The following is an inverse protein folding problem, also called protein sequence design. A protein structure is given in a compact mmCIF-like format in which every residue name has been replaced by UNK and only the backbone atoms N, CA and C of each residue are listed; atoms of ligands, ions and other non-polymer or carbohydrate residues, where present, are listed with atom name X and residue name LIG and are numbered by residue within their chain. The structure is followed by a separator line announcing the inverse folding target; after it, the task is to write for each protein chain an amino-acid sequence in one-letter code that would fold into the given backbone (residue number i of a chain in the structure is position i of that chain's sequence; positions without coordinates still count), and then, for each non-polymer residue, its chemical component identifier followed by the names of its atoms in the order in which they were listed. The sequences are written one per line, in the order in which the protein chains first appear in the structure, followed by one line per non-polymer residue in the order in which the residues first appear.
data_IF_923038201017
#
_entry.id   IF_923038201017
#
_cell.length_a   1.000
_cell.length_b   1.000
_cell.length_c   1.000
_cell.angle_alpha   90.00
_cell.angle_beta   90.00
_cell.angle_gamma   90.00
#
_symmetry.space_group_name_H-M   'P 1'
#
loop_
_entity.id
_entity.type
_entity.pdbx_description
1 polymer ?
#
# COMPACT_ATOMS: atom_id res chain seq x y z
N UNK A 1 3.25 -2.93 -13.63
CA UNK A 1 3.61 -3.97 -12.26
C UNK A 1 2.92 -2.43 -11.02
N UNK A 2 2.22 -2.40 -10.83
CA UNK A 2 2.06 -1.29 -9.39
C UNK A 2 2.69 -1.61 -8.30
N UNK A 3 4.17 -0.96 -8.57
CA UNK A 3 4.95 -0.48 -7.57
C UNK A 3 3.95 0.66 -6.34
N UNK A 4 2.72 0.60 -5.95
CA UNK A 4 2.50 1.37 -5.30
C UNK A 4 2.25 1.04 -3.84
N UNK A 5 2.92 1.77 -2.91
CA UNK A 5 2.75 1.77 -1.41
C UNK A 5 1.29 1.28 -1.39
N UNK A 6 0.81 0.03 -0.22
CA UNK A 6 -0.44 -0.12 -0.28
C UNK A 6 -1.03 0.98 0.79
N UNK A 7 -0.51 1.97 1.50
CA UNK A 7 -1.25 3.04 2.26
C UNK A 7 -0.55 4.45 2.23
N UNK A 8 -0.28 4.84 1.25
CA UNK A 8 1.10 5.90 1.05
C UNK A 8 0.93 6.58 2.33
N UNK A 9 -0.47 7.31 2.33
CA UNK A 9 -0.56 8.67 3.65
C UNK A 9 -0.86 7.77 5.25
N UNK A 10 -0.67 6.66 5.49
CA UNK A 10 -0.53 6.11 6.36
C UNK A 10 1.29 5.64 6.95
N UNK A 11 1.63 5.54 5.74
CA UNK A 11 3.07 4.91 5.75
C UNK A 11 4.09 6.47 6.02
N UNK A 12 3.25 7.79 5.44
CA UNK A 12 4.16 8.55 5.67
C UNK A 12 3.85 9.31 6.54
N UNK A 13 2.70 9.32 7.68
CA UNK A 13 2.57 9.43 8.87
C UNK A 13 3.39 8.39 9.78
N UNK A 14 3.88 7.34 9.61
CA UNK A 14 4.55 6.51 10.80
C UNK A 14 6.17 6.92 10.02
N UNK A 15 6.39 6.81 8.92
CA UNK A 15 7.93 8.18 8.12
C UNK A 15 7.95 9.23 9.21
N UNK A 16 7.60 10.04 9.20
CA UNK A 16 7.60 11.07 9.92
C UNK A 16 8.06 11.08 11.53
N UNK A 17 7.07 10.08 11.96
CA UNK A 17 7.47 10.00 13.18
C UNK A 17 8.20 9.62 14.15
N UNK A 18 8.36 8.57 13.21
CA UNK A 18 9.59 7.06 13.17
C UNK A 18 10.73 7.33 12.62
N UNK A 19 11.22 7.92 11.65
CA UNK A 19 12.41 8.08 11.35
C UNK A 19 12.94 10.06 10.92
N UNK A 20 14.07 10.19 10.73
CA UNK A 20 15.16 11.14 10.93
C UNK A 20 15.16 11.87 9.30
N UNK A 21 13.79 11.16 8.26
CA UNK A 21 13.96 11.01 6.77
C UNK A 21 13.48 13.17 6.74
N UNK A 22 14.06 13.43 5.26
CA UNK A 22 13.36 14.65 5.19
C UNK A 22 12.07 14.77 4.06
N UNK A 23 11.38 15.57 4.51
CA UNK A 23 9.78 15.83 3.76
C UNK A 23 9.87 15.44 2.18
N UNK A 24 11.10 15.76 1.49
CA UNK A 24 10.86 15.64 0.41
C UNK A 24 11.47 14.12 -0.13
N UNK A 25 12.02 13.29 0.80
CA UNK A 25 12.44 11.97 0.53
C UNK A 25 11.08 11.10 0.91
N UNK A 26 10.40 11.59 1.63
CA UNK A 26 8.92 10.69 2.36
C UNK A 26 7.85 10.65 1.25
N UNK A 27 8.11 12.50 0.50
CA UNK A 27 7.15 12.77 -0.03
C UNK A 27 7.23 12.14 -1.47
N UNK A 28 8.42 11.89 -2.11
CA UNK A 28 9.25 11.05 -3.03
C UNK A 28 8.69 9.59 -2.64
N UNK A 29 8.86 9.05 -2.09
CA UNK A 29 8.72 7.86 -1.42
C UNK A 29 7.50 7.43 -1.39
N UNK A 30 6.35 8.37 -0.89
CA UNK A 30 4.96 8.20 -0.96
C UNK A 30 4.11 7.95 -1.91
N UNK A 31 4.95 9.04 -3.10
CA UNK A 31 4.03 9.68 -4.06
C UNK A 31 3.19 10.69 -3.86
N UNK A 32 3.52 11.48 -2.39
CA UNK A 32 2.63 12.71 -1.96
C UNK A 32 3.43 13.76 -2.19
N UNK A 33 2.55 14.73 -2.38
CA UNK A 33 3.33 16.49 -2.20
C UNK A 33 4.14 16.41 -1.32
N UNK A 34 4.87 17.05 -1.11
CA UNK A 34 5.37 17.85 0.19
C UNK A 34 4.93 18.37 1.12
N UNK A 35 3.54 19.15 0.73
CA UNK A 35 2.73 19.69 1.72
C UNK A 35 1.91 19.19 2.09
N UNK A 36 1.46 17.65 1.82
CA UNK A 36 1.02 16.63 2.67
C UNK A 36 1.57 16.12 3.63
N UNK A 37 2.96 15.83 3.71
CA UNK A 37 4.24 15.46 4.46
C UNK A 37 3.28 16.57 5.75
N UNK A 38 4.01 18.13 5.05
CA UNK A 38 3.75 18.93 5.75
C UNK A 38 2.55 18.90 7.23
N UNK A 39 1.16 18.80 6.08
CA UNK A 39 0.42 18.76 7.10
C UNK A 39 -0.24 17.44 7.49
N UNK A 40 0.83 16.57 7.62
CA UNK A 40 0.78 15.38 8.50
C UNK A 40 1.79 15.23 9.44
N UNK A 41 2.63 16.53 9.55
CA UNK A 41 3.62 16.54 10.97
C UNK A 41 3.00 17.65 11.80
N UNK A 42 2.57 18.55 10.77
CA UNK A 42 1.47 19.31 11.77
C UNK A 42 0.39 18.93 12.49
N UNK A 43 -0.08 17.56 12.08
CA UNK A 43 -1.23 16.98 13.13
C UNK A 43 -2.57 17.09 12.13
N UNK A 44 -2.66 17.72 11.40
CA UNK A 44 -3.41 17.87 10.41
C UNK A 44 -4.67 17.10 9.40
N UNK A 45 -3.57 16.11 8.78
CA UNK A 45 -3.96 15.07 8.11
C UNK A 45 -3.98 14.22 8.25
N UNK A 46 -3.42 13.74 9.64
CA UNK A 46 -3.24 12.61 10.40
C UNK A 46 -4.25 12.45 11.37
N UNK A 47 -4.90 12.72 11.84
CA UNK A 47 -6.33 12.67 12.69
C UNK A 47 -7.19 11.49 11.96
N UNK A 48 -7.18 10.70 12.85
CA UNK A 48 -7.98 9.05 12.56
C UNK A 48 -7.19 8.01 11.52
N UNK A 49 -6.37 8.19 11.44
CA UNK A 49 -5.19 7.48 10.19
C UNK A 49 -4.13 6.89 11.47
N UNK A 50 -4.18 5.15 11.94
CA UNK A 50 -2.85 4.98 12.39
C UNK A 50 -1.65 4.82 11.55
N UNK A 51 -0.67 5.03 11.79
CA UNK A 51 0.57 4.46 11.23
C UNK A 51 0.56 3.75 11.10
N UNK A 52 1.20 2.77 9.58
CA UNK A 52 1.35 1.91 9.27
C UNK A 52 2.92 1.67 9.51
N UNK A 53 3.94 1.03 10.24
CA UNK A 53 4.96 0.68 9.53
C UNK A 53 5.28 0.08 8.08
N UNK A 54 6.06 0.45 6.79
CA UNK A 54 6.33 -0.25 6.51
C UNK A 54 7.52 -0.91 5.91
N UNK A 55 8.29 -1.08 7.67
CA UNK A 55 9.47 -1.93 7.39
C UNK A 55 8.50 -3.28 7.79
N UNK A 56 8.09 -3.42 8.72
CA UNK A 56 7.29 -4.64 8.88
C UNK A 56 6.39 -4.79 7.90
N UNK A 57 6.01 -4.08 7.01
CA UNK A 57 4.85 -4.69 5.60
C UNK A 57 5.91 -4.96 4.48
N UNK A 58 7.24 -4.97 4.67
CA UNK A 58 8.52 -5.16 3.68
C UNK A 58 8.46 -4.33 2.61
N UNK A 59 7.98 -3.37 2.86
CA UNK A 59 7.98 -2.18 1.85
C UNK A 59 9.47 -1.67 1.46
N UNK A 60 9.66 -1.42 2.97
CA UNK A 60 11.13 -0.73 3.00
C UNK A 60 12.18 -1.15 3.98
N UNK A 61 13.28 -1.85 3.92
CA UNK A 61 14.38 -2.29 4.83
C UNK A 61 14.99 -1.16 5.93
N UNK A 62 15.51 -1.79 7.06
CA UNK A 62 15.65 -0.90 8.25
C UNK A 62 17.11 -0.32 7.78
N UNK A 63 17.52 -0.93 6.49
CA UNK A 63 18.86 -0.47 5.97
C UNK A 63 18.84 0.90 5.26
N UNK A 64 17.68 0.85 4.34
CA UNK A 64 17.74 1.90 3.16
C UNK A 64 17.19 3.23 4.05
N UNK A 65 16.24 3.21 4.86
CA UNK A 65 15.95 3.86 6.33
C UNK A 65 17.39 4.97 6.18
N UNK A 66 18.19 3.63 7.22
CA UNK A 66 19.35 4.06 7.70
C UNK A 66 20.08 4.87 6.81
N UNK A 67 20.22 4.44 5.81
CA UNK A 67 21.14 5.59 4.28
C UNK A 67 20.00 6.69 3.74
N UNK A 68 18.75 6.41 3.95
CA UNK A 68 18.49 7.77 3.78
C UNK A 68 18.36 9.29 4.65
N UNK A 69 18.29 8.62 6.19
CA UNK A 69 18.62 9.17 7.47
C UNK A 69 20.51 9.81 7.36
N UNK A 70 21.37 8.95 6.46
CA UNK A 70 22.55 9.86 7.00
C UNK A 70 22.66 10.79 5.43
N UNK A 71 21.57 10.91 4.28
CA UNK A 71 21.86 11.52 3.35
C UNK A 71 20.57 12.38 2.97
N UNK A 72 20.20 13.40 2.83
CA UNK A 72 19.11 13.94 2.67
C UNK A 72 18.61 13.83 1.60
N UNK A 73 19.56 13.77 0.84
CA UNK A 73 19.01 14.16 -0.64
C UNK A 73 19.21 12.41 -1.56
N UNK A 74 19.52 11.36 -0.41
CA UNK A 74 19.19 9.91 -1.12
C UNK A 74 17.53 9.85 -0.96
N UNK A 75 17.48 8.99 -2.75
CA UNK A 75 16.09 8.72 -2.62
C UNK A 75 15.51 7.21 -2.48
N UNK A 76 14.94 7.20 -1.50
CA UNK A 76 14.51 5.54 -1.05
C UNK A 76 13.67 4.66 -2.21
N UNK A 77 14.34 3.53 -2.30
CA UNK A 77 13.90 2.64 -3.15
C UNK A 77 12.78 2.02 -2.03
N UNK A 78 11.52 1.01 -3.22
CA UNK A 78 11.09 0.24 -2.36
C UNK A 78 11.49 -0.72 -2.77
N UNK A 79 11.77 -1.71 -1.55
CA UNK A 79 11.85 -3.09 -1.85
C UNK A 79 11.11 -3.96 -3.12
N UNK A 80 11.86 -4.87 -3.88
CA UNK A 80 10.89 -5.53 -4.56
C UNK A 80 9.62 -6.64 -3.88
N UNK A 81 8.76 -6.66 -3.94
CA UNK A 81 7.87 -7.65 -3.51
C UNK A 81 8.50 -8.96 -3.81
N UNK A 82 9.36 -9.58 -2.43
CA UNK A 82 9.53 -10.89 -2.48
C UNK A 82 8.27 -12.04 -3.09
N UNK A 83 6.52 -11.35 -2.81
CA UNK A 83 5.87 -12.29 -3.07
C UNK A 83 5.18 -11.62 -4.23
N UNK A 84 5.42 -11.96 -5.17
CA UNK A 84 4.95 -12.71 -6.70
C UNK A 84 3.17 -12.94 -6.61
N UNK A 85 2.19 -12.10 -5.85
CA UNK A 85 0.93 -12.46 -5.63
C UNK A 85 1.04 -12.75 -7.00
N UNK A 86 0.54 -14.31 -7.63
CA UNK A 86 -0.20 -14.74 -8.88
C UNK A 86 -1.92 -14.02 -9.27
N UNK A 87 -1.68 -13.50 -10.29
CA UNK A 87 -2.76 -12.50 -10.39
C UNK A 87 -3.97 -13.84 -10.03
N UNK A 88 -5.12 -13.00 -9.34
CA UNK A 88 -5.97 -13.76 -9.03
C UNK A 88 -7.14 -13.55 -10.41
N UNK A 89 -7.17 -14.96 -11.08
CA UNK A 89 -7.72 -14.90 -12.00
C UNK A 89 -9.05 -14.36 -11.80
N UNK A 90 -9.46 -13.53 -12.72
CA UNK A 90 -10.72 -13.12 -12.44
C UNK A 90 -11.87 -14.10 -12.78
N UNK A 91 -12.79 -14.75 -11.73
CA UNK A 91 -13.54 -15.82 -12.13
C UNK A 91 -14.55 -15.16 -12.43
N UNK A 92 -14.96 -15.68 -13.73
CA UNK A 92 -15.83 -15.23 -14.64
C UNK A 92 -17.25 -15.11 -14.02
N UNK A 93 -18.17 -14.41 -14.25
CA UNK A 93 -19.90 -14.24 -13.97
C UNK A 93 -20.08 -15.84 -13.96
N UNK A 94 -20.19 -16.27 -12.57
CA UNK A 94 -21.09 -17.31 -11.98
C UNK A 94 -22.12 -17.09 -12.44
N UNK A 95 -23.13 -16.68 -13.32
CA UNK A 95 -23.98 -16.93 -14.21
C UNK A 95 -24.44 -18.19 -14.70
N UNK A 96 -26.11 -18.97 -13.82
CA UNK A 96 -25.98 -20.38 -13.89
C UNK A 96 -27.24 -20.00 -15.36
N UNK A 97 -27.24 -19.94 -16.30
CA UNK A 97 -28.99 -19.48 -17.03
C UNK A 97 -30.17 -20.52 -16.66
N UNK A 98 -31.19 -19.49 -16.78
CA UNK A 98 -32.28 -20.10 -16.42
C UNK A 98 -32.76 -21.69 -17.19
N UNK A 99 -32.05 -21.58 -18.26
CA UNK A 99 -32.65 -22.47 -18.79
C UNK A 99 -32.28 -23.72 -18.21
N UNK A 100 -31.34 -24.33 -17.50
CA UNK A 100 -30.82 -25.47 -16.80
C UNK A 100 -31.12 -25.39 -15.42
N UNK A 101 -31.89 -24.65 -15.18
CA UNK A 101 -32.92 -24.72 -13.80
C UNK A 101 -34.32 -25.24 -14.03
N UNK A 102 -34.55 -25.60 -15.75
CA UNK A 102 -35.80 -26.63 -15.80
C UNK A 102 -35.73 -27.61 -16.64
N UNK A 103 -34.43 -28.36 -16.25
CA UNK A 103 -34.04 -29.58 -16.59
C UNK A 103 -33.72 -30.45 -14.83
N UNK A 104 -34.63 -29.67 -14.10
CA UNK A 104 -35.12 -31.00 -13.16
C UNK A 104 -36.38 -31.77 -13.06
N UNK A 105 -35.93 -33.06 -13.93
CA UNK A 105 -37.59 -33.76 -14.16
C UNK A 105 -38.00 -34.24 -12.52
N UNK A 106 -39.52 -33.88 -12.40
CA UNK A 106 -40.39 -34.07 -11.51
C UNK A 106 -40.08 -35.82 -11.10
N UNK A 107 -39.38 -36.04 -10.06
CA UNK A 107 -39.43 -37.32 -9.90
C UNK A 107 -40.49 -37.79 -8.45
N UNK A 108 -42.03 -38.52 -8.68
CA UNK A 108 -42.68 -38.31 -7.18
C UNK A 108 -44.07 -37.49 -8.36
N UNK A 109 -45.25 -37.62 -8.36
CA UNK A 109 -46.26 -38.86 -8.31
C UNK A 109 -46.94 -39.63 -9.56
#
# INVERSE_FOLDING_TARGET
MATQLLMPKATAVWLVDNTALSFDQIAAFCKLHPLEVKAIADGEASQGIKGLDPVITGQISREEIAKGEKDPYYRLKLAEPKVRVPEAKRKGPRYTPLSKRQDRPNAIL
#
